data_IF_636412189894
#
_entry.id   IF_636412189894
#
_cell.length_a   1.000
_cell.length_b   1.000
_cell.length_c   1.000
_cell.angle_alpha   90.00
_cell.angle_beta   90.00
_cell.angle_gamma   90.00
#
_symmetry.space_group_name_H-M   'P 1'
#
loop_
_entity.id
_entity.type
_entity.pdbx_description
1 polymer ?
2 non-polymer ?
3 non-polymer ?
4 non-polymer ?
5 water ?
#
# COMPACT_ATOMS: atom_id res chain seq x y z
N UNK A 33 -20.94 -12.49 -8.43
CA UNK A 33 -21.05 -11.84 -9.73
C UNK A 33 -20.86 -10.30 -9.73
N UNK A 34 -21.11 -9.53 -8.67
CA UNK A 34 -20.86 -8.10 -8.70
C UNK A 34 -19.52 -7.78 -8.03
N UNK A 35 -18.93 -6.66 -8.41
CA UNK A 35 -17.60 -6.30 -7.89
C UNK A 35 -17.68 -6.13 -6.38
N UNK A 36 -18.74 -5.50 -5.89
CA UNK A 36 -18.82 -5.25 -4.44
C UNK A 36 -19.00 -6.54 -3.69
N UNK A 37 -19.62 -7.52 -4.29
CA UNK A 37 -19.88 -8.78 -3.62
C UNK A 37 -18.65 -9.63 -3.54
N UNK A 38 -17.83 -9.68 -4.60
CA UNK A 38 -16.55 -10.37 -4.46
C UNK A 38 -15.70 -9.71 -3.40
N UNK A 39 -15.55 -8.38 -3.52
CA UNK A 39 -14.71 -7.65 -2.61
C UNK A 39 -15.15 -7.79 -1.18
N UNK A 40 -16.41 -7.68 -0.89
CA UNK A 40 -16.88 -7.84 0.53
C UNK A 40 -16.83 -9.31 0.96
N UNK A 41 -16.92 -10.27 0.10
CA UNK A 41 -16.69 -11.66 0.49
C UNK A 41 -15.25 -11.86 0.92
N UNK A 42 -14.34 -11.36 0.10
CA UNK A 42 -12.94 -11.46 0.42
C UNK A 42 -12.64 -10.76 1.73
N UNK A 43 -13.19 -9.52 1.91
CA UNK A 43 -12.98 -8.77 3.17
C UNK A 43 -13.52 -9.54 4.34
N UNK A 44 -14.68 -10.15 4.17
CA UNK A 44 -15.32 -10.87 5.28
C UNK A 44 -14.45 -12.03 5.74
N UNK A 45 -13.95 -12.82 4.79
CA UNK A 45 -13.10 -13.97 5.10
C UNK A 45 -11.78 -13.50 5.70
N UNK A 46 -11.27 -12.32 5.28
CA UNK A 46 -10.05 -11.79 5.85
C UNK A 46 -10.26 -11.25 7.24
N UNK A 47 -11.41 -10.65 7.52
CA UNK A 47 -11.70 -10.16 8.87
C UNK A 47 -11.70 -11.32 9.84
N UNK A 48 -12.09 -12.50 9.39
CA UNK A 48 -12.07 -13.68 10.25
C UNK A 48 -10.65 -14.05 10.60
N UNK A 49 -9.74 -13.99 9.62
CA UNK A 49 -8.33 -14.28 9.90
C UNK A 49 -7.73 -13.29 10.89
N UNK A 50 -8.06 -12.01 10.80
CA UNK A 50 -7.60 -10.92 11.61
C UNK A 50 -8.28 -10.92 13.01
N UNK A 51 -9.30 -11.75 13.15
CA UNK A 51 -9.92 -11.91 14.45
C UNK A 51 -10.93 -10.85 14.81
N UNK A 52 -11.40 -10.04 13.85
CA UNK A 52 -12.39 -8.99 14.09
C UNK A 52 -13.76 -9.63 14.38
N UNK A 53 -14.50 -8.91 15.19
CA UNK A 53 -15.82 -9.38 15.60
C UNK A 53 -16.76 -9.35 14.41
N UNK A 54 -17.87 -10.07 14.51
CA UNK A 54 -18.92 -9.97 13.51
C UNK A 54 -19.40 -8.53 13.34
N UNK A 55 -19.52 -7.81 14.44
CA UNK A 55 -19.96 -6.41 14.39
C UNK A 55 -19.01 -5.55 13.58
N UNK A 56 -17.74 -5.63 13.88
CA UNK A 56 -16.75 -4.81 13.17
C UNK A 56 -16.65 -5.26 11.72
N UNK A 57 -16.72 -6.54 11.47
CA UNK A 57 -16.72 -7.05 10.08
C UNK A 57 -17.86 -6.41 9.30
N UNK A 58 -19.07 -6.44 9.88
CA UNK A 58 -20.21 -5.85 9.17
C UNK A 58 -20.01 -4.38 8.91
N UNK A 59 -19.49 -3.67 9.87
CA UNK A 59 -19.19 -2.25 9.71
C UNK A 59 -18.25 -2.02 8.52
N UNK A 60 -17.18 -2.75 8.48
CA UNK A 60 -16.20 -2.48 7.47
C UNK A 60 -16.62 -2.98 6.09
N UNK A 61 -17.44 -4.02 6.02
CA UNK A 61 -17.97 -4.35 4.69
C UNK A 61 -18.81 -3.20 4.16
N UNK A 62 -19.59 -2.56 5.03
CA UNK A 62 -20.36 -1.38 4.62
C UNK A 62 -19.49 -0.27 4.10
N UNK A 63 -18.41 0.02 4.83
CA UNK A 63 -17.49 1.05 4.43
C UNK A 63 -16.89 0.75 3.07
N UNK A 64 -16.52 -0.52 2.85
CA UNK A 64 -15.93 -0.87 1.55
C UNK A 64 -16.91 -0.65 0.44
N UNK A 65 -18.16 -1.07 0.62
CA UNK A 65 -19.16 -0.86 -0.45
C UNK A 65 -19.34 0.62 -0.71
N UNK A 66 -19.38 1.42 0.35
CA UNK A 66 -19.56 2.87 0.20
C UNK A 66 -18.37 3.46 -0.57
N UNK A 67 -17.16 2.96 -0.27
CA UNK A 67 -15.96 3.47 -0.95
C UNK A 67 -15.98 3.17 -2.45
N UNK A 68 -16.53 2.03 -2.85
CA UNK A 68 -16.63 1.66 -4.28
C UNK A 68 -17.69 2.46 -5.03
N UNK A 69 -18.65 3.07 -4.34
CA UNK A 69 -19.61 3.88 -5.06
C UNK A 69 -20.50 3.00 -5.91
N UNK A 70 -20.93 3.56 -7.06
CA UNK A 70 -21.75 2.80 -7.99
C UNK A 70 -21.04 1.54 -8.50
N UNK A 71 -19.71 1.54 -8.50
CA UNK A 71 -18.98 0.36 -8.95
C UNK A 71 -19.22 -0.86 -8.11
N UNK A 72 -19.70 -0.70 -6.87
CA UNK A 72 -20.03 -1.85 -6.10
C UNK A 72 -21.08 -2.73 -6.75
N UNK A 73 -21.98 -2.13 -7.53
CA UNK A 73 -23.02 -2.96 -8.11
C UNK A 73 -22.71 -3.42 -9.53
N UNK A 74 -21.50 -3.21 -9.97
CA UNK A 74 -21.11 -3.47 -11.35
C UNK A 74 -20.87 -4.95 -11.56
N UNK A 75 -21.47 -5.59 -12.55
CA UNK A 75 -21.16 -6.99 -12.79
C UNK A 75 -19.68 -7.16 -13.13
N UNK A 76 -19.11 -8.28 -12.67
CA UNK A 76 -17.74 -8.62 -12.99
C UNK A 76 -17.57 -9.03 -14.44
N UNK A 77 -18.65 -9.28 -15.17
CA UNK A 77 -18.46 -9.55 -16.56
C UNK A 77 -18.27 -8.30 -17.38
N UNK A 78 -18.32 -7.14 -16.82
CA UNK A 78 -17.98 -5.93 -17.51
C UNK A 78 -16.57 -5.49 -17.16
N UNK A 79 -15.95 -4.67 -18.00
CA UNK A 79 -14.59 -4.19 -17.74
C UNK A 79 -14.50 -3.55 -16.36
N UNK A 80 -13.28 -3.47 -15.81
CA UNK A 80 -13.06 -2.63 -14.60
C UNK A 80 -13.61 -1.24 -14.79
N UNK A 81 -14.02 -0.58 -13.69
CA UNK A 81 -14.58 0.81 -13.85
C UNK A 81 -13.53 1.86 -14.20
N UNK A 82 -12.26 1.68 -13.83
CA UNK A 82 -11.16 2.56 -14.22
C UNK A 82 -10.01 1.63 -14.51
N UNK A 83 -9.06 2.14 -15.30
CA UNK A 83 -7.80 1.45 -15.59
C UNK A 83 -6.76 1.75 -14.48
N UNK A 84 -7.18 1.57 -13.27
CA UNK A 84 -6.43 2.04 -12.11
C UNK A 84 -5.07 1.38 -12.01
N UNK A 85 -4.13 2.17 -11.55
CA UNK A 85 -2.80 1.68 -11.19
C UNK A 85 -2.78 1.04 -9.82
N UNK A 86 -3.91 1.00 -9.13
CA UNK A 86 -3.93 0.46 -7.76
C UNK A 86 -3.55 -1.01 -7.79
N UNK A 87 -3.98 -1.75 -8.81
CA UNK A 87 -3.64 -3.17 -8.95
C UNK A 87 -3.37 -3.47 -10.42
N UNK A 88 -2.67 -4.57 -10.67
CA UNK A 88 -2.31 -4.84 -12.07
C UNK A 88 -3.50 -5.13 -12.94
N UNK A 89 -4.53 -5.76 -12.44
CA UNK A 89 -5.76 -6.11 -13.23
C UNK A 89 -6.81 -5.01 -13.14
N UNK A 90 -6.48 -3.87 -12.48
CA UNK A 90 -7.38 -2.72 -12.36
C UNK A 90 -8.54 -2.99 -11.43
N UNK A 91 -8.46 -3.96 -10.54
CA UNK A 91 -9.41 -4.00 -9.44
C UNK A 91 -9.14 -2.80 -8.53
N UNK A 92 -10.18 -2.04 -8.13
CA UNK A 92 -9.92 -0.85 -7.32
C UNK A 92 -9.88 -1.14 -5.86
N UNK A 93 -9.37 -2.33 -5.52
CA UNK A 93 -9.26 -2.84 -4.13
C UNK A 93 -7.98 -3.68 -4.07
N UNK A 94 -7.26 -3.56 -2.93
CA UNK A 94 -6.14 -4.45 -2.64
C UNK A 94 -6.12 -4.62 -1.15
N UNK A 95 -5.81 -5.81 -0.63
CA UNK A 95 -5.75 -5.97 0.82
C UNK A 95 -4.30 -6.01 1.26
N UNK A 96 -4.08 -5.82 2.57
CA UNK A 96 -2.77 -6.09 3.14
C UNK A 96 -2.86 -6.48 4.58
N UNK A 97 -1.93 -7.29 4.97
CA UNK A 97 -1.84 -7.86 6.32
C UNK A 97 -0.51 -7.45 6.90
N UNK A 98 -0.54 -6.84 8.09
CA UNK A 98 0.65 -6.36 8.80
C UNK A 98 0.94 -7.29 9.96
N UNK A 99 2.07 -7.91 9.95
CA UNK A 99 2.39 -8.96 10.90
C UNK A 99 3.38 -8.44 11.94
N UNK A 100 3.12 -8.82 13.19
CA UNK A 100 3.92 -8.70 14.40
C UNK A 100 4.01 -10.07 15.10
N UNK A 101 5.11 -10.32 15.80
CA UNK A 101 5.22 -11.56 16.58
C UNK A 101 4.17 -11.62 17.67
N UNK A 102 3.58 -12.81 17.81
CA UNK A 102 2.72 -13.13 18.93
C UNK A 102 1.29 -12.71 18.79
N UNK A 103 0.86 -12.28 17.61
CA UNK A 103 -0.54 -11.91 17.49
C UNK A 103 -0.99 -12.02 16.06
N UNK A 104 -2.29 -11.92 15.87
CA UNK A 104 -2.85 -12.01 14.56
C UNK A 104 -2.43 -10.80 13.73
N UNK A 105 -2.40 -10.95 12.41
CA UNK A 105 -2.04 -9.83 11.56
C UNK A 105 -3.13 -8.77 11.66
N UNK A 106 -2.74 -7.53 11.48
CA UNK A 106 -3.66 -6.40 11.33
C UNK A 106 -4.06 -6.36 9.86
N UNK A 107 -5.35 -6.10 9.61
CA UNK A 107 -5.88 -6.09 8.25
C UNK A 107 -6.13 -4.68 7.80
N UNK A 108 -5.79 -4.41 6.52
CA UNK A 108 -5.97 -3.12 5.90
C UNK A 108 -6.47 -3.37 4.48
N UNK A 109 -7.21 -2.38 3.98
CA UNK A 109 -7.75 -2.44 2.61
C UNK A 109 -7.53 -1.10 1.92
N UNK A 110 -7.01 -1.15 0.69
CA UNK A 110 -6.69 -0.03 -0.14
C UNK A 110 -7.71 0.02 -1.25
N UNK A 111 -8.24 1.19 -1.49
CA UNK A 111 -9.33 1.40 -2.46
C UNK A 111 -9.10 2.67 -3.22
N UNK A 112 -9.62 2.71 -4.47
CA UNK A 112 -9.72 3.96 -5.24
C UNK A 112 -11.16 4.46 -5.15
N UNK A 113 -11.49 5.38 -4.24
CA UNK A 113 -12.91 5.64 -4.00
C UNK A 113 -13.56 6.43 -5.08
N UNK A 114 -12.82 6.99 -6.03
CA UNK A 114 -13.40 7.64 -7.19
C UNK A 114 -13.44 6.78 -8.43
N UNK A 115 -13.20 5.47 -8.31
CA UNK A 115 -13.12 4.59 -9.44
C UNK A 115 -14.35 4.61 -10.34
N UNK A 116 -15.52 4.90 -9.79
CA UNK A 116 -16.73 4.93 -10.64
C UNK A 116 -16.77 6.14 -11.56
N UNK A 117 -15.85 7.10 -11.41
CA UNK A 117 -15.65 8.21 -12.32
C UNK A 117 -14.75 7.84 -13.49
N UNK A 118 -14.17 6.65 -13.50
CA UNK A 118 -13.39 6.22 -14.59
C UNK A 118 -12.00 6.85 -14.69
N UNK A 119 -11.53 6.96 -15.87
CA UNK A 119 -10.20 7.34 -16.19
C UNK A 119 -10.03 8.82 -16.34
N UNK A 120 -11.09 9.60 -16.18
CA UNK A 120 -10.86 11.04 -16.13
C UNK A 120 -10.32 11.42 -14.75
N UNK A 121 -9.05 11.77 -14.73
CA UNK A 121 -8.36 11.94 -13.45
C UNK A 121 -8.91 13.10 -12.63
N UNK A 122 -9.33 14.20 -13.24
CA UNK A 122 -9.92 15.25 -12.42
C UNK A 122 -11.19 14.80 -11.73
N UNK A 123 -12.03 14.08 -12.45
CA UNK A 123 -13.27 13.63 -11.87
C UNK A 123 -13.06 12.49 -10.86
N UNK A 124 -12.07 11.62 -11.16
CA UNK A 124 -11.77 10.54 -10.23
C UNK A 124 -11.21 11.11 -8.92
N UNK A 125 -10.33 12.10 -9.04
CA UNK A 125 -9.79 12.77 -7.85
C UNK A 125 -10.88 13.50 -7.02
N UNK A 126 -11.75 14.22 -7.72
CA UNK A 126 -12.81 14.94 -7.01
C UNK A 126 -13.72 13.99 -6.26
N UNK A 127 -14.05 12.86 -6.89
CA UNK A 127 -14.91 11.89 -6.25
C UNK A 127 -14.19 11.22 -5.10
N UNK A 128 -12.89 10.93 -5.24
CA UNK A 128 -12.17 10.36 -4.11
C UNK A 128 -12.03 11.29 -2.93
N UNK A 129 -11.76 12.57 -3.21
CA UNK A 129 -11.73 13.56 -2.13
C UNK A 129 -13.06 13.62 -1.42
N UNK A 130 -14.15 13.63 -2.16
CA UNK A 130 -15.46 13.68 -1.51
C UNK A 130 -15.66 12.50 -0.58
N UNK A 131 -15.23 11.30 -0.98
CA UNK A 131 -15.34 10.15 -0.09
C UNK A 131 -14.50 10.35 1.16
N UNK A 132 -13.24 10.78 1.03
CA UNK A 132 -12.43 10.98 2.24
C UNK A 132 -13.06 12.00 3.20
N UNK A 133 -13.60 13.07 2.64
CA UNK A 133 -14.19 14.07 3.50
C UNK A 133 -15.47 13.53 4.14
N UNK A 134 -16.23 12.69 3.45
CA UNK A 134 -17.31 12.02 4.12
C UNK A 134 -16.84 11.15 5.30
N UNK A 135 -15.73 10.43 5.14
CA UNK A 135 -15.19 9.63 6.23
C UNK A 135 -14.78 10.50 7.41
N UNK A 136 -14.11 11.59 7.11
CA UNK A 136 -13.63 12.53 8.12
C UNK A 136 -14.80 13.06 8.92
N UNK A 137 -15.87 13.45 8.23
CA UNK A 137 -17.06 13.91 8.95
C UNK A 137 -17.61 12.83 9.83
N UNK A 138 -17.77 11.64 9.27
CA UNK A 138 -18.36 10.55 10.01
C UNK A 138 -17.59 10.24 11.29
N UNK A 139 -16.26 10.20 11.23
CA UNK A 139 -15.45 9.68 12.32
C UNK A 139 -14.79 10.79 13.10
N UNK A 140 -15.05 12.04 12.71
CA UNK A 140 -14.71 13.17 13.54
C UNK A 140 -13.26 13.53 13.49
N UNK A 141 -12.65 13.55 12.31
CA UNK A 141 -11.29 14.02 12.24
C UNK A 141 -11.11 15.12 11.20
N UNK A 142 -9.98 15.80 11.37
CA UNK A 142 -9.67 16.98 10.59
C UNK A 142 -8.97 16.54 9.34
N UNK A 143 -9.22 17.30 8.28
CA UNK A 143 -8.54 17.11 7.01
C UNK A 143 -7.61 18.26 6.70
N UNK A 144 -7.17 18.99 7.72
CA UNK A 144 -6.48 20.24 7.45
C UNK A 144 -5.20 20.03 6.66
N UNK A 145 -4.40 19.01 7.03
CA UNK A 145 -3.15 18.66 6.32
C UNK A 145 -3.43 18.38 4.85
N UNK A 146 -4.43 17.55 4.61
CA UNK A 146 -4.86 17.25 3.25
C UNK A 146 -5.35 18.51 2.53
N UNK A 147 -6.21 19.28 3.18
CA UNK A 147 -6.77 20.46 2.54
C UNK A 147 -5.68 21.44 2.12
N UNK A 148 -4.62 21.56 2.92
CA UNK A 148 -3.52 22.47 2.61
C UNK A 148 -2.78 22.09 1.32
N UNK A 149 -2.88 20.81 0.95
CA UNK A 149 -2.16 20.27 -0.21
C UNK A 149 -3.04 20.15 -1.44
N UNK A 150 -4.33 20.41 -1.33
CA UNK A 150 -5.25 20.05 -2.38
C UNK A 150 -4.87 20.67 -3.72
N UNK A 151 -4.49 21.96 -3.74
CA UNK A 151 -4.18 22.62 -4.99
C UNK A 151 -2.91 22.05 -5.63
N UNK A 152 -1.96 21.51 -4.85
CA UNK A 152 -0.78 20.90 -5.40
C UNK A 152 -1.10 19.58 -6.10
N UNK A 153 -1.99 18.78 -5.51
CA UNK A 153 -2.20 17.39 -5.92
C UNK A 153 -3.40 17.17 -6.80
N UNK A 154 -4.23 18.21 -6.98
CA UNK A 154 -5.50 18.15 -7.71
C UNK A 154 -5.62 19.39 -8.63
N UNK A 155 -4.70 19.50 -9.60
CA UNK A 155 -4.77 20.59 -10.59
C UNK A 155 -5.87 20.33 -11.60
N UNK A 156 -6.15 21.37 -12.42
CA UNK A 156 -7.31 21.30 -13.31
C UNK A 156 -7.24 20.17 -14.34
N UNK A 157 -6.05 19.94 -14.91
CA UNK A 157 -5.79 18.89 -15.91
C UNK A 157 -4.67 17.97 -15.40
N UNK A 158 -4.99 17.10 -14.47
CA UNK A 158 -3.94 16.31 -13.81
C UNK A 158 -3.35 15.25 -14.74
N UNK A 159 -2.10 14.89 -14.48
CA UNK A 159 -1.42 13.76 -15.11
C UNK A 159 -1.50 12.55 -14.19
N UNK A 160 -1.47 11.38 -14.79
CA UNK A 160 -1.50 10.11 -14.07
C UNK A 160 -0.22 9.84 -13.28
N UNK A 161 -0.13 8.65 -12.67
CA UNK A 161 -0.97 7.47 -12.87
C UNK A 161 -2.15 7.32 -11.93
N UNK A 162 -2.28 8.20 -10.94
CA UNK A 162 -3.38 8.12 -9.99
C UNK A 162 -3.78 9.53 -9.57
N UNK A 163 -4.98 9.65 -9.04
CA UNK A 163 -5.44 10.87 -8.39
C UNK A 163 -5.53 10.74 -6.88
N UNK A 164 -6.25 9.74 -6.38
CA UNK A 164 -6.38 9.58 -4.95
C UNK A 164 -6.74 8.13 -4.66
N UNK A 165 -5.98 7.51 -3.76
CA UNK A 165 -6.39 6.24 -3.18
C UNK A 165 -6.53 6.44 -1.67
N UNK A 166 -7.27 5.58 -1.03
CA UNK A 166 -7.47 5.59 0.43
C UNK A 166 -7.20 4.20 0.96
N UNK A 167 -6.54 4.06 2.10
CA UNK A 167 -6.44 2.82 2.80
C UNK A 167 -7.06 2.98 4.19
N UNK A 168 -7.74 1.96 4.57
CA UNK A 168 -8.38 1.84 5.86
C UNK A 168 -7.73 0.76 6.68
N UNK A 169 -7.27 1.11 7.88
CA UNK A 169 -6.75 0.15 8.84
C UNK A 169 -7.91 -0.32 9.69
N UNK A 170 -8.25 -1.59 9.55
CA UNK A 170 -9.52 -2.14 10.07
C UNK A 170 -9.33 -2.53 11.54
N UNK A 171 -9.46 -1.52 12.40
CA UNK A 171 -9.19 -1.62 13.83
C UNK A 171 -10.42 -2.15 14.54
N UNK A 172 -10.20 -2.90 15.65
CA UNK A 172 -11.34 -3.27 16.50
C UNK A 172 -12.08 -1.99 16.92
N UNK A 173 -13.38 -2.12 16.94
CA UNK A 173 -14.25 -1.01 17.32
C UNK A 173 -14.98 -0.35 16.15
N UNK A 174 -14.58 -0.65 14.90
CA UNK A 174 -15.27 -0.17 13.72
C UNK A 174 -14.94 1.22 13.28
N UNK A 175 -14.05 1.91 13.96
CA UNK A 175 -13.57 3.21 13.52
C UNK A 175 -12.18 2.97 12.96
N UNK A 176 -11.97 3.06 11.64
CA UNK A 176 -10.68 2.67 11.07
C UNK A 176 -9.68 3.80 11.16
N UNK A 177 -8.43 3.44 11.02
CA UNK A 177 -7.44 4.46 10.67
C UNK A 177 -7.48 4.70 9.18
N UNK A 178 -7.37 5.94 8.77
CA UNK A 178 -7.49 6.40 7.40
C UNK A 178 -6.16 6.90 6.89
N UNK A 179 -5.80 6.51 5.67
CA UNK A 179 -4.59 6.98 5.04
C UNK A 179 -4.97 7.37 3.62
N UNK A 180 -4.36 8.42 3.10
CA UNK A 180 -4.63 8.90 1.75
C UNK A 180 -3.33 8.98 0.95
N UNK A 181 -3.44 8.55 -0.30
CA UNK A 181 -2.30 8.48 -1.20
C UNK A 181 -2.56 9.41 -2.37
N UNK A 182 -1.55 10.25 -2.62
CA UNK A 182 -1.62 11.32 -3.62
C UNK A 182 -0.46 11.14 -4.59
N UNK A 183 -0.55 11.79 -5.74
CA UNK A 183 0.33 11.70 -6.91
C UNK A 183 1.32 12.83 -7.04
N UNK A 184 2.58 12.72 -6.65
CA UNK A 184 3.53 13.82 -6.88
C UNK A 184 3.66 14.23 -8.29
N UNK A 185 3.38 13.38 -9.25
CA UNK A 185 3.44 13.69 -10.68
C UNK A 185 2.17 14.35 -11.22
N UNK A 186 1.26 14.76 -10.38
CA UNK A 186 0.00 15.34 -10.87
C UNK A 186 0.20 16.55 -11.80
N UNK A 187 1.27 17.31 -11.60
CA UNK A 187 1.59 18.50 -12.40
C UNK A 187 2.61 18.19 -13.48
N UNK A 188 2.85 16.92 -13.76
CA UNK A 188 3.87 16.40 -14.65
C UNK A 188 5.01 15.74 -13.90
N UNK A 189 5.52 14.65 -14.48
CA UNK A 189 6.62 13.93 -13.83
C UNK A 189 7.83 14.81 -13.62
N UNK A 190 8.08 15.74 -14.55
CA UNK A 190 9.19 16.68 -14.38
C UNK A 190 9.03 17.58 -13.19
N UNK A 191 7.82 17.74 -12.64
CA UNK A 191 7.59 18.59 -11.46
C UNK A 191 7.35 17.76 -10.19
N UNK A 192 7.60 16.44 -10.24
CA UNK A 192 7.33 15.66 -9.03
C UNK A 192 8.21 16.07 -7.85
N UNK A 193 9.50 16.26 -8.07
CA UNK A 193 10.34 16.64 -6.94
C UNK A 193 9.93 17.95 -6.35
N UNK A 194 9.69 18.94 -7.20
CA UNK A 194 9.22 20.25 -6.73
C UNK A 194 7.91 20.12 -5.94
N UNK A 195 7.01 19.25 -6.40
CA UNK A 195 5.72 19.11 -5.73
C UNK A 195 5.91 18.52 -4.33
N UNK A 196 6.75 17.47 -4.23
CA UNK A 196 7.02 16.90 -2.92
C UNK A 196 7.70 17.91 -2.00
N UNK A 197 8.66 18.65 -2.50
CA UNK A 197 9.36 19.67 -1.71
C UNK A 197 8.36 20.69 -1.17
N UNK A 198 7.45 21.15 -2.02
CA UNK A 198 6.43 22.13 -1.63
C UNK A 198 5.45 21.52 -0.64
N UNK A 199 5.01 20.27 -0.85
CA UNK A 199 4.12 19.66 0.12
C UNK A 199 4.78 19.61 1.49
N UNK A 200 6.05 19.16 1.54
CA UNK A 200 6.73 19.03 2.81
C UNK A 200 6.84 20.40 3.50
N UNK A 201 7.10 21.42 2.72
CA UNK A 201 7.17 22.76 3.32
C UNK A 201 5.84 23.16 3.89
N UNK A 202 4.76 22.98 3.09
CA UNK A 202 3.44 23.34 3.58
C UNK A 202 3.05 22.67 4.90
N UNK A 203 3.48 21.43 5.16
CA UNK A 203 3.18 20.66 6.33
C UNK A 203 4.11 20.96 7.50
N UNK A 204 5.11 21.78 7.30
CA UNK A 204 5.99 22.25 8.34
C UNK A 204 7.25 21.46 8.49
N UNK A 205 7.51 20.55 7.54
CA UNK A 205 8.62 19.65 7.60
C UNK A 205 9.72 20.24 6.74
N UNK A 206 10.30 21.36 7.23
CA UNK A 206 11.17 22.11 6.35
C UNK A 206 12.53 21.48 6.10
N UNK A 207 12.95 20.44 6.82
CA UNK A 207 14.23 19.81 6.54
C UNK A 207 14.09 18.44 5.91
N UNK A 208 12.86 17.98 5.78
CA UNK A 208 12.59 16.59 5.40
C UNK A 208 13.04 16.28 3.97
N UNK A 209 12.78 17.17 3.02
CA UNK A 209 13.12 16.87 1.64
C UNK A 209 14.61 16.60 1.49
N UNK A 210 15.45 17.40 2.15
CA UNK A 210 16.89 17.21 1.99
C UNK A 210 17.41 16.05 2.78
N UNK A 211 16.59 15.49 3.64
CA UNK A 211 16.95 14.31 4.38
C UNK A 211 16.74 13.03 3.58
N UNK A 212 15.98 13.10 2.51
CA UNK A 212 15.62 11.89 1.77
C UNK A 212 16.89 11.42 1.06
N UNK A 213 17.01 10.12 0.85
CA UNK A 213 18.08 9.66 -0.01
C UNK A 213 17.77 9.98 -1.47
N UNK A 214 18.75 9.94 -2.37
CA UNK A 214 18.54 10.06 -3.82
C UNK A 214 17.64 8.91 -4.30
N UNK A 215 16.89 9.20 -5.38
CA UNK A 215 16.05 8.18 -5.98
C UNK A 215 15.81 8.48 -7.45
N UNK A 216 15.11 7.56 -8.08
CA UNK A 216 14.76 7.64 -9.50
C UNK A 216 13.35 8.13 -9.72
N UNK A 217 12.63 8.47 -8.70
CA UNK A 217 11.29 8.97 -8.84
C UNK A 217 10.58 9.04 -7.52
N UNK A 218 9.45 9.77 -7.51
CA UNK A 218 8.64 10.02 -6.32
C UNK A 218 7.23 9.55 -6.60
N UNK A 219 6.96 8.26 -6.52
CA UNK A 219 5.67 7.78 -7.05
C UNK A 219 4.44 8.13 -6.23
N UNK A 220 4.58 8.30 -4.92
CA UNK A 220 3.46 8.54 -4.01
C UNK A 220 3.86 9.44 -2.89
N UNK A 221 2.86 10.20 -2.37
CA UNK A 221 2.98 10.82 -1.06
C UNK A 221 1.72 10.36 -0.30
N UNK A 222 1.82 10.06 0.99
CA UNK A 222 0.68 9.59 1.72
C UNK A 222 0.62 10.30 3.06
N UNK A 223 -0.63 10.39 3.55
CA UNK A 223 -0.88 11.05 4.83
C UNK A 223 -1.68 10.14 5.74
N UNK A 224 -1.38 10.14 7.02
CA UNK A 224 -2.21 9.47 8.03
C UNK A 224 -3.23 10.51 8.49
N UNK A 225 -4.51 10.20 8.38
CA UNK A 225 -5.60 11.10 8.81
C UNK A 225 -6.27 10.47 10.01
N UNK A 226 -6.66 11.32 10.93
CA UNK A 226 -7.44 10.85 12.06
C UNK A 226 -6.58 10.48 13.25
N UNK A 227 -6.99 9.44 13.98
CA UNK A 227 -6.41 9.16 15.29
C UNK A 227 -5.22 8.23 15.13
N UNK A 228 -4.03 8.78 15.31
CA UNK A 228 -2.79 8.03 15.31
C UNK A 228 -1.92 8.52 16.48
N UNK A 229 -1.15 7.61 17.09
CA UNK A 229 -0.19 8.03 18.11
C UNK A 229 0.71 9.12 17.54
N UNK A 230 1.24 8.89 16.34
CA UNK A 230 2.14 9.84 15.67
C UNK A 230 1.88 9.79 14.17
N UNK A 231 0.98 10.61 13.67
CA UNK A 231 0.63 10.50 12.25
C UNK A 231 1.80 10.89 11.38
N UNK A 232 1.97 10.15 10.29
CA UNK A 232 3.12 10.33 9.40
C UNK A 232 2.75 11.07 8.13
N UNK A 233 3.67 11.83 7.64
CA UNK A 233 3.76 12.17 6.22
C UNK A 233 4.71 11.10 5.70
N UNK A 234 4.34 10.44 4.58
CA UNK A 234 5.12 9.35 4.01
C UNK A 234 5.55 9.69 2.56
N UNK A 235 6.83 9.71 2.29
CA UNK A 235 7.34 9.96 0.97
C UNK A 235 7.88 8.63 0.39
N UNK A 236 7.35 8.25 -0.78
CA UNK A 236 7.74 7.03 -1.44
C UNK A 236 8.70 7.37 -2.57
N UNK A 237 9.77 6.58 -2.66
CA UNK A 237 10.84 6.78 -3.62
C UNK A 237 11.04 5.50 -4.42
N UNK A 238 11.30 5.64 -5.72
CA UNK A 238 11.51 4.53 -6.61
C UNK A 238 13.01 4.37 -6.85
N UNK A 239 13.53 3.17 -6.78
CA UNK A 239 14.96 2.90 -7.01
C UNK A 239 15.07 1.81 -8.10
N UNK A 240 15.66 2.16 -9.23
CA UNK A 240 15.83 1.18 -10.31
C UNK A 240 17.10 0.39 -10.07
N UNK A 241 17.01 -0.91 -10.18
CA UNK A 241 18.22 -1.69 -10.07
C UNK A 241 18.82 -1.74 -8.72
N UNK A 242 17.97 -1.77 -7.69
CA UNK A 242 18.47 -1.85 -6.34
C UNK A 242 19.13 -3.21 -6.04
N UNK A 243 20.24 -3.17 -5.29
CA UNK A 243 20.90 -4.36 -4.76
C UNK A 243 20.54 -4.57 -3.27
N UNK A 244 20.93 -5.73 -2.72
CA UNK A 244 20.71 -5.97 -1.28
C UNK A 244 21.42 -4.97 -0.43
N UNK A 245 22.68 -4.67 -0.78
CA UNK A 245 23.40 -3.69 -0.01
C UNK A 245 22.69 -2.35 -0.04
N UNK A 246 22.23 -1.91 -1.21
CA UNK A 246 21.47 -0.67 -1.31
C UNK A 246 20.24 -0.67 -0.39
N UNK A 247 19.59 -1.82 -0.20
CA UNK A 247 18.37 -1.85 0.61
C UNK A 247 18.69 -1.54 2.08
N UNK A 248 19.90 -1.91 2.54
CA UNK A 248 20.29 -1.62 3.89
C UNK A 248 20.93 -0.26 4.07
N UNK A 249 21.30 0.43 3.00
CA UNK A 249 21.89 1.76 3.10
C UNK A 249 20.92 2.91 2.86
N UNK A 250 19.83 2.67 2.17
CA UNK A 250 18.83 3.72 1.90
C UNK A 250 18.05 4.29 3.11
N UNK A 251 18.02 3.67 4.28
CA UNK A 251 17.33 4.31 5.41
C UNK A 251 17.96 5.63 5.77
N UNK A 252 17.13 6.57 6.15
CA UNK A 252 17.59 7.86 6.68
C UNK A 252 17.04 8.09 8.06
N UNK A 253 16.26 7.19 8.56
CA UNK A 253 15.58 7.39 9.83
C UNK A 253 16.57 7.23 10.95
N UNK A 254 16.22 7.82 12.08
CA UNK A 254 16.92 7.62 13.33
C UNK A 254 15.98 6.84 14.23
N UNK A 255 16.50 5.75 14.81
CA UNK A 255 17.79 5.11 14.67
C UNK A 255 17.89 4.23 13.33
N UNK A 256 19.07 4.01 12.77
CA UNK A 256 19.19 3.26 11.52
C UNK A 256 18.79 1.82 11.77
N UNK A 257 17.98 1.23 10.90
CA UNK A 257 17.65 -0.18 11.04
C UNK A 257 18.85 -1.09 10.76
N UNK A 258 18.73 -2.37 11.16
CA UNK A 258 19.78 -3.34 10.91
C UNK A 258 20.00 -3.51 9.43
N UNK A 259 21.21 -3.27 8.96
CA UNK A 259 21.54 -3.50 7.56
C UNK A 259 21.43 -4.97 7.23
N UNK A 260 21.92 -5.85 8.11
CA UNK A 260 21.93 -7.28 7.82
C UNK A 260 20.54 -7.81 7.65
N UNK A 261 19.60 -7.35 8.50
CA UNK A 261 18.21 -7.76 8.37
C UNK A 261 17.61 -7.29 7.03
N UNK A 262 17.85 -6.05 6.66
CA UNK A 262 17.33 -5.56 5.39
C UNK A 262 17.91 -6.31 4.22
N UNK A 263 19.22 -6.60 4.23
CA UNK A 263 19.86 -7.30 3.13
C UNK A 263 19.28 -8.71 3.00
N UNK A 264 19.11 -9.38 4.11
CA UNK A 264 18.55 -10.72 4.09
C UNK A 264 17.09 -10.73 3.59
N UNK A 265 16.29 -9.73 4.06
CA UNK A 265 14.93 -9.60 3.56
C UNK A 265 14.92 -9.43 2.04
N UNK A 266 15.78 -8.55 1.55
CA UNK A 266 15.80 -8.27 0.11
C UNK A 266 16.21 -9.52 -0.67
N UNK A 267 17.22 -10.23 -0.15
CA UNK A 267 17.67 -11.45 -0.84
C UNK A 267 16.56 -12.49 -0.87
N UNK A 268 15.85 -12.66 0.25
CA UNK A 268 14.77 -13.67 0.33
C UNK A 268 13.64 -13.27 -0.58
N UNK A 269 13.25 -12.01 -0.54
CA UNK A 269 12.13 -11.61 -1.36
C UNK A 269 12.46 -11.68 -2.86
N UNK A 270 13.69 -11.32 -3.25
CA UNK A 270 14.04 -11.38 -4.68
C UNK A 270 14.62 -12.68 -5.15
N UNK A 271 14.85 -13.66 -4.25
CA UNK A 271 15.64 -14.84 -4.55
C UNK A 271 16.95 -14.47 -5.22
N UNK A 272 17.72 -13.68 -4.46
CA UNK A 272 19.07 -13.31 -4.85
C UNK A 272 20.02 -14.13 -3.98
N UNK A 273 21.07 -14.70 -4.52
CA UNK A 273 22.02 -15.40 -3.65
C UNK A 273 22.99 -14.43 -3.01
N UNK A 274 23.60 -14.88 -1.91
CA UNK A 274 24.80 -14.25 -1.34
C UNK A 274 26.02 -14.65 -2.16
N UNK A 284 26.13 -7.08 -9.82
CA UNK A 284 25.74 -8.46 -9.52
C UNK A 284 24.19 -8.56 -9.40
N UNK A 285 23.65 -9.06 -8.28
CA UNK A 285 22.23 -9.33 -8.18
C UNK A 285 21.44 -8.05 -7.92
N UNK A 286 20.42 -7.80 -8.74
CA UNK A 286 19.67 -6.54 -8.71
C UNK A 286 18.21 -6.80 -9.06
N UNK A 287 17.35 -5.88 -8.64
CA UNK A 287 15.94 -5.95 -8.99
C UNK A 287 15.75 -4.93 -10.08
N UNK A 288 15.90 -5.39 -11.33
CA UNK A 288 15.92 -4.58 -12.53
C UNK A 288 14.65 -4.68 -13.39
N UNK A 289 13.61 -5.39 -12.92
CA UNK A 289 12.25 -5.33 -13.43
C UNK A 289 11.43 -4.29 -12.66
N UNK A 290 10.21 -4.63 -12.23
CA UNK A 290 9.48 -3.69 -11.41
C UNK A 290 10.37 -3.25 -10.25
N UNK A 291 10.49 -1.96 -10.00
CA UNK A 291 11.49 -1.51 -8.99
C UNK A 291 11.05 -1.65 -7.55
N UNK A 292 12.03 -1.89 -6.69
CA UNK A 292 11.77 -1.72 -5.27
C UNK A 292 11.54 -0.26 -4.94
N UNK A 293 10.68 -0.04 -3.94
CA UNK A 293 10.40 1.32 -3.43
C UNK A 293 10.86 1.43 -1.99
N UNK A 294 11.23 2.64 -1.58
CA UNK A 294 11.42 2.90 -0.14
C UNK A 294 10.36 3.93 0.25
N UNK A 295 10.03 3.97 1.52
CA UNK A 295 9.10 4.95 2.04
C UNK A 295 9.83 5.50 3.25
N UNK A 296 9.79 6.79 3.36
CA UNK A 296 10.41 7.54 4.44
C UNK A 296 9.29 8.30 5.13
N UNK A 297 9.08 8.05 6.42
CA UNK A 297 8.00 8.63 7.21
C UNK A 297 8.49 9.72 8.14
N UNK A 298 7.74 10.80 8.22
CA UNK A 298 8.10 11.91 9.10
C UNK A 298 6.92 12.11 10.05
N UNK A 299 7.22 12.14 11.35
CA UNK A 299 6.20 12.28 12.40
C UNK A 299 6.40 13.44 13.34
N UNK A 300 7.53 14.08 13.29
CA UNK A 300 7.84 15.21 14.15
C UNK A 300 8.80 16.05 13.37
N UNK A 301 8.80 17.36 13.61
CA UNK A 301 9.60 18.26 12.80
C UNK A 301 10.93 18.66 13.42
N UNK A 302 11.20 18.31 14.67
CA UNK A 302 12.42 18.81 15.33
C UNK A 302 13.67 18.16 14.77
N UNK A 303 13.66 16.82 14.66
CA UNK A 303 14.93 16.19 14.33
C UNK A 303 15.35 16.50 12.93
N UNK A 304 14.43 16.84 12.02
CA UNK A 304 14.73 16.95 10.63
C UNK A 304 14.93 15.60 10.00
N UNK A 305 14.73 14.48 10.80
CA UNK A 305 15.05 13.16 10.28
C UNK A 305 13.75 12.35 10.12
N UNK A 306 13.68 11.42 9.17
CA UNK A 306 12.56 10.48 9.22
C UNK A 306 12.51 9.69 10.50
N UNK A 307 11.31 9.28 10.87
CA UNK A 307 11.13 8.33 11.94
C UNK A 307 10.86 6.94 11.48
N UNK A 308 10.71 6.74 10.13
CA UNK A 308 10.40 5.42 9.61
C UNK A 308 11.09 5.19 8.29
N UNK A 309 11.28 3.90 8.01
CA UNK A 309 11.73 3.43 6.70
C UNK A 309 11.03 2.11 6.42
N UNK A 310 10.44 1.98 5.23
CA UNK A 310 9.89 0.70 4.75
C UNK A 310 10.54 0.46 3.39
N UNK A 311 10.96 -0.81 3.21
CA UNK A 311 11.41 -1.33 1.94
C UNK A 311 10.33 -2.19 1.35
N UNK A 312 9.85 -1.82 0.15
CA UNK A 312 8.79 -2.56 -0.56
C UNK A 312 9.37 -3.31 -1.77
N UNK A 313 9.25 -4.63 -1.79
CA UNK A 313 9.75 -5.44 -2.92
C UNK A 313 8.54 -5.95 -3.70
N UNK A 314 8.41 -5.62 -5.03
CA UNK A 314 7.25 -6.12 -5.86
C UNK A 314 7.51 -7.56 -6.30
N UNK A 315 7.36 -8.48 -5.35
CA UNK A 315 7.74 -9.87 -5.53
C UNK A 315 7.06 -10.48 -6.70
N UNK A 316 5.84 -9.99 -7.08
CA UNK A 316 5.13 -10.52 -8.22
C UNK A 316 5.91 -10.48 -9.50
N UNK A 317 6.91 -9.65 -9.63
CA UNK A 317 7.67 -9.57 -10.85
C UNK A 317 8.94 -10.43 -10.83
N UNK A 318 9.15 -11.17 -9.75
CA UNK A 318 10.40 -11.89 -9.53
C UNK A 318 10.14 -13.36 -9.20
N UNK A 319 8.96 -13.87 -9.48
CA UNK A 319 8.60 -15.26 -9.27
C UNK A 319 7.95 -15.86 -10.51
N UNK A 320 7.96 -17.20 -10.58
CA UNK A 320 7.23 -17.87 -11.65
C UNK A 320 5.74 -17.91 -11.37
N UNK A 321 5.36 -17.92 -10.09
CA UNK A 321 3.95 -18.09 -9.72
C UNK A 321 3.86 -17.82 -8.21
N UNK A 322 2.62 -17.71 -7.74
CA UNK A 322 2.38 -17.37 -6.35
C UNK A 322 2.77 -18.43 -5.36
N UNK A 323 2.98 -19.68 -5.75
CA UNK A 323 3.59 -20.60 -4.77
C UNK A 323 4.96 -20.13 -4.36
N UNK A 324 5.74 -19.62 -5.31
CA UNK A 324 7.08 -19.09 -4.98
C UNK A 324 6.97 -17.83 -4.13
N UNK A 325 6.03 -16.92 -4.47
CA UNK A 325 5.88 -15.73 -3.69
C UNK A 325 5.46 -16.08 -2.28
N UNK A 326 4.50 -17.00 -2.10
CA UNK A 326 4.10 -17.44 -0.78
C UNK A 326 5.32 -18.04 -0.03
N UNK A 327 6.13 -18.83 -0.70
CA UNK A 327 7.26 -19.44 0.01
C UNK A 327 8.23 -18.37 0.55
N UNK A 328 8.44 -17.34 -0.27
CA UNK A 328 9.33 -16.24 0.14
C UNK A 328 8.72 -15.46 1.31
N UNK A 329 7.39 -15.23 1.25
CA UNK A 329 6.69 -14.48 2.28
C UNK A 329 6.74 -15.27 3.57
N UNK A 330 6.42 -16.57 3.53
CA UNK A 330 6.50 -17.31 4.78
C UNK A 330 7.93 -17.42 5.31
N UNK A 331 8.96 -17.43 4.45
CA UNK A 331 10.34 -17.43 4.91
C UNK A 331 10.65 -16.15 5.68
N UNK A 332 10.21 -14.98 5.14
CA UNK A 332 10.42 -13.72 5.83
C UNK A 332 9.68 -13.72 7.17
N UNK A 333 8.43 -14.13 7.16
CA UNK A 333 7.64 -14.16 8.38
C UNK A 333 8.29 -15.04 9.42
N UNK A 334 8.76 -16.22 9.03
CA UNK A 334 9.35 -17.08 10.05
C UNK A 334 10.65 -16.49 10.59
N UNK A 335 11.46 -15.83 9.74
CA UNK A 335 12.69 -15.18 10.18
C UNK A 335 12.41 -14.14 11.27
N UNK A 336 11.24 -13.49 11.22
CA UNK A 336 10.92 -12.42 12.15
C UNK A 336 9.94 -12.85 13.22
N UNK A 337 9.76 -14.16 13.37
CA UNK A 337 8.99 -14.76 14.44
C UNK A 337 7.54 -14.35 14.33
N UNK A 338 7.01 -14.35 13.11
CA UNK A 338 5.63 -13.98 12.86
C UNK A 338 4.85 -15.18 12.39
N UNK A 339 3.53 -15.01 12.35
CA UNK A 339 2.59 -16.13 12.28
C UNK A 339 2.32 -16.46 10.82
N UNK A 340 3.17 -17.32 10.23
CA UNK A 340 3.01 -17.57 8.80
C UNK A 340 1.76 -18.35 8.43
N UNK A 341 1.25 -19.22 9.32
CA UNK A 341 0.03 -19.95 9.00
C UNK A 341 -1.15 -18.99 8.80
N UNK A 342 -1.13 -17.84 9.48
CA UNK A 342 -2.20 -16.88 9.21
C UNK A 342 -2.11 -16.33 7.80
N UNK A 343 -0.91 -16.18 7.27
CA UNK A 343 -0.82 -15.78 5.88
C UNK A 343 -1.46 -16.80 4.96
N UNK A 344 -1.18 -18.11 5.16
CA UNK A 344 -1.78 -19.15 4.38
C UNK A 344 -3.30 -19.08 4.45
N UNK A 345 -3.82 -18.82 5.64
CA UNK A 345 -5.28 -18.69 5.77
C UNK A 345 -5.79 -17.49 5.00
N UNK A 346 -5.05 -16.37 5.06
CA UNK A 346 -5.46 -15.15 4.35
C UNK A 346 -5.49 -15.39 2.83
N UNK A 347 -4.46 -16.07 2.30
CA UNK A 347 -4.42 -16.33 0.87
C UNK A 347 -5.63 -17.12 0.40
N UNK A 348 -6.01 -18.13 1.15
CA UNK A 348 -7.23 -18.91 0.84
C UNK A 348 -8.49 -18.08 1.02
N UNK A 349 -8.47 -17.12 1.93
CA UNK A 349 -9.64 -16.24 2.09
C UNK A 349 -9.86 -15.37 0.86
N UNK A 350 -8.77 -14.94 0.22
CA UNK A 350 -8.95 -14.05 -0.91
C UNK A 350 -9.29 -14.84 -2.13
N UNK A 351 -8.64 -15.99 -2.34
CA UNK A 351 -8.88 -16.74 -3.56
C UNK A 351 -8.86 -18.25 -3.37
N UNK A 352 -9.71 -18.99 -4.08
CA UNK A 352 -9.69 -20.45 -4.02
C UNK A 352 -8.72 -21.09 -5.02
N UNK A 353 -8.04 -20.33 -5.88
CA UNK A 353 -7.21 -20.98 -6.84
C UNK A 353 -5.95 -21.56 -6.21
N UNK A 354 -5.41 -22.59 -6.84
CA UNK A 354 -4.06 -23.01 -6.49
C UNK A 354 -3.04 -21.86 -6.72
N UNK A 355 -2.17 -21.69 -5.77
CA UNK A 355 -1.19 -20.60 -5.90
C UNK A 355 -0.34 -20.72 -7.15
N UNK A 356 0.02 -21.93 -7.57
CA UNK A 356 0.87 -22.10 -8.74
C UNK A 356 0.15 -21.87 -10.07
N UNK A 357 -1.16 -21.63 -10.09
CA UNK A 357 -1.88 -21.44 -11.33
C UNK A 357 -1.86 -19.98 -11.81
N UNK A 358 -1.12 -19.10 -11.12
CA UNK A 358 -1.05 -17.72 -11.57
C UNK A 358 0.01 -17.01 -10.77
N UNK A 359 0.15 -15.71 -11.04
CA UNK A 359 1.18 -14.89 -10.44
C UNK A 359 0.52 -13.55 -10.25
N UNK A 360 0.90 -12.88 -9.15
CA UNK A 360 0.39 -11.54 -8.80
C UNK A 360 -0.60 -11.53 -7.64
N UNK A 361 -0.96 -12.66 -7.05
CA UNK A 361 -1.78 -12.63 -5.84
C UNK A 361 -1.07 -11.93 -4.72
N UNK A 362 0.20 -12.27 -4.50
CA UNK A 362 1.03 -11.56 -3.53
C UNK A 362 1.74 -10.47 -4.32
N UNK A 363 1.31 -9.21 -4.13
CA UNK A 363 1.75 -8.12 -4.98
C UNK A 363 3.08 -7.55 -4.54
N UNK A 364 3.31 -7.46 -3.23
CA UNK A 364 4.46 -6.81 -2.62
C UNK A 364 4.71 -7.46 -1.27
N UNK A 365 5.97 -7.47 -0.84
CA UNK A 365 6.40 -7.77 0.52
C UNK A 365 7.12 -6.58 1.01
N UNK A 366 6.90 -6.22 2.28
CA UNK A 366 7.51 -5.03 2.83
C UNK A 366 8.08 -5.32 4.22
N UNK A 367 9.22 -4.74 4.52
CA UNK A 367 9.80 -4.76 5.86
C UNK A 367 9.74 -3.32 6.37
N UNK A 368 9.16 -3.17 7.58
CA UNK A 368 8.76 -1.88 8.06
C UNK A 368 9.44 -1.55 9.39
N UNK A 369 10.13 -0.43 9.42
CA UNK A 369 10.78 0.05 10.63
C UNK A 369 10.18 1.38 10.97
N UNK A 370 9.90 1.55 12.27
CA UNK A 370 9.36 2.82 12.75
C UNK A 370 9.84 3.02 14.20
N UNK A 371 10.26 4.22 14.49
CA UNK A 371 10.89 4.58 15.78
C UNK A 371 10.08 4.09 16.98
N UNK A 372 10.70 3.27 17.82
CA UNK A 372 10.02 2.83 19.02
C UNK A 372 8.91 1.85 18.80
N UNK A 373 8.80 1.28 17.60
CA UNK A 373 7.86 0.23 17.30
C UNK A 373 8.60 -1.04 16.95
N UNK A 374 8.03 -2.23 17.17
CA UNK A 374 8.69 -3.44 16.69
C UNK A 374 8.71 -3.48 15.15
N UNK A 375 9.70 -4.15 14.62
CA UNK A 375 9.75 -4.43 13.17
C UNK A 375 8.47 -5.18 12.75
N UNK A 376 7.94 -4.81 11.60
CA UNK A 376 6.72 -5.41 11.07
C UNK A 376 7.00 -5.85 9.62
N UNK A 377 6.34 -6.90 9.21
CA UNK A 377 6.34 -7.37 7.83
C UNK A 377 4.93 -7.17 7.30
N UNK A 378 4.81 -6.63 6.08
CA UNK A 378 3.51 -6.45 5.49
C UNK A 378 3.43 -7.22 4.18
N UNK A 379 2.35 -7.95 3.98
CA UNK A 379 2.13 -8.66 2.75
C UNK A 379 0.92 -8.04 2.08
N UNK A 380 1.05 -7.71 0.83
CA UNK A 380 -0.03 -7.06 0.04
C UNK A 380 -0.62 -8.12 -0.86
N UNK A 381 -1.93 -8.32 -0.75
CA UNK A 381 -2.65 -9.43 -1.40
C UNK A 381 -3.70 -8.87 -2.31
N UNK A 382 -3.66 -9.29 -3.55
CA UNK A 382 -4.53 -8.77 -4.61
C UNK A 382 -5.90 -9.41 -4.60
N UNK A 383 -6.91 -8.62 -5.05
CA UNK A 383 -8.25 -9.21 -5.16
C UNK A 383 -8.45 -10.08 -6.40
N UNK A 384 -7.75 -9.80 -7.51
CA UNK A 384 -7.83 -10.55 -8.73
C UNK A 384 -9.27 -10.65 -9.19
N UNK A 385 -9.99 -9.55 -9.11
CA UNK A 385 -11.41 -9.60 -9.54
C UNK A 385 -11.56 -9.73 -11.05
N UNK A 386 -10.61 -9.26 -11.82
CA UNK A 386 -10.68 -9.19 -13.31
C UNK A 386 -9.74 -10.11 -14.04
N UNK A 387 -8.53 -10.35 -13.56
CA UNK A 387 -7.60 -11.26 -14.22
C UNK A 387 -6.76 -12.00 -13.20
N UNK A 388 -6.31 -13.19 -13.60
CA UNK A 388 -5.22 -13.92 -12.96
C UNK A 388 -4.12 -13.96 -13.99
N UNK A 389 -3.01 -13.30 -13.71
CA UNK A 389 -1.91 -13.31 -14.63
C UNK A 389 -1.34 -14.72 -14.71
N UNK A 390 -0.93 -15.17 -15.91
CA UNK A 390 -0.49 -16.54 -16.05
C UNK A 390 0.84 -16.80 -15.38
N UNK A 391 1.11 -18.03 -14.95
CA UNK A 391 2.44 -18.37 -14.42
C UNK A 391 3.49 -18.30 -15.50
N UNK A 392 4.74 -18.11 -15.09
CA UNK A 392 5.89 -17.98 -15.96
C UNK A 392 6.78 -19.22 -15.94
N UNK A 393 7.30 -19.61 -17.11
CA UNK A 393 8.24 -20.72 -17.16
C UNK A 393 9.60 -20.36 -16.58
N UNK A 394 9.99 -19.09 -16.66
CA UNK A 394 11.25 -18.60 -16.14
C UNK A 394 11.05 -17.16 -15.70
N UNK A 395 11.95 -16.68 -14.86
CA UNK A 395 12.10 -15.26 -14.58
C UNK A 395 13.49 -14.85 -15.04
N UNK A 396 13.64 -14.01 -16.11
CA UNK A 396 15.00 -13.67 -16.57
C UNK A 396 15.70 -12.71 -15.59
#
# INVERSE_FOLDING_TARGET
MGSSHHHHHHSSGLVPRGSHMGGPMSGFHSGEALLGDLATGQLTRLCEVAGLTEADTAAYTGVLIESLGTSAGRPLSLPPPSRTFLSDDHTPVEFSLAFLPGRAPHLRVLVEPGCSSGDDLAENGRAGLRAVHTMADRWGFSTEQLDRLEDLFFPSSPEGPLALWCALELRSGGVPGVKVYLNPAANGADRAAETVREALARLGHLQAFDALPRADGFPFLALDLGDWDAPRVKIYLKHLGMSAADAGSLPRMSPAPSREQLEEFFRTAGDLPAPGDPGPTEDTGRLAGRPALTCHSFTETATGRPSGYTLHVPVRDYVRHDGEARDRAVAVLREHDMDSAALDRALAAVSPRPLSDGVGLIAYLALVHQRGRPTRVTVYVSSEAYEVRPPRETVPTRDRARARL
#
